data_IF_547220262140
#
_entry.id   IF_547220262140
#
_cell.length_a   1.000
_cell.length_b   1.000
_cell.length_c   1.000
_cell.angle_alpha   90.00
_cell.angle_beta   90.00
_cell.angle_gamma   90.00
#
_symmetry.space_group_name_H-M   'P 1'
#
loop_
_entity.id
_entity.type
_entity.pdbx_description
1 polymer ?
#
# COMPACT_ATOMS: atom_id res chain seq x y z
N UNK A 1 -2.39 -9.94 -16.62
CA UNK A 1 -1.23 -10.18 -17.77
C UNK A 1 -0.04 -9.83 -16.91
N UNK A 2 0.49 -11.06 -16.81
CA UNK A 2 1.65 -11.33 -15.82
C UNK A 2 2.77 -10.46 -16.53
N UNK A 3 3.51 -9.16 -15.87
CA UNK A 3 4.52 -8.36 -16.28
C UNK A 3 5.64 -9.81 -16.95
N UNK A 4 6.56 -9.53 -17.44
CA UNK A 4 7.38 -10.65 -18.23
C UNK A 4 8.70 -9.49 -18.36
N UNK A 5 9.79 -10.53 -18.20
CA UNK A 5 10.93 -9.52 -18.48
C UNK A 5 11.26 -9.19 -20.03
N UNK A 6 10.37 -9.68 -21.13
CA UNK A 6 10.70 -9.53 -22.16
C UNK A 6 9.53 -8.58 -22.54
N UNK A 7 8.27 -8.27 -21.97
CA UNK A 7 7.71 -7.02 -22.21
C UNK A 7 8.33 -5.73 -21.66
N UNK A 8 8.69 -5.74 -20.47
CA UNK A 8 9.72 -4.62 -19.89
C UNK A 8 10.78 -4.59 -21.07
N UNK A 9 11.31 -5.31 -21.84
CA UNK A 9 12.13 -5.26 -22.25
C UNK A 9 11.67 -4.28 -24.02
N UNK A 10 10.73 -4.91 -24.54
CA UNK A 10 9.72 -4.26 -25.44
C UNK A 10 9.81 -2.79 -25.25
N UNK A 11 8.98 -2.36 -24.14
CA UNK A 11 8.95 -1.29 -23.71
C UNK A 11 9.68 -0.35 -23.56
N UNK A 12 11.14 -0.61 -22.78
CA UNK A 12 11.86 0.00 -22.68
C UNK A 12 12.93 0.43 -24.02
N UNK A 13 12.68 -0.59 -25.03
CA UNK A 13 13.68 -0.46 -26.02
C UNK A 13 12.32 0.43 -27.65
N UNK A 14 11.07 0.40 -27.08
CA UNK A 14 9.56 1.47 -28.05
C UNK A 14 9.48 2.61 -27.09
N UNK A 15 10.31 3.28 -26.00
CA UNK A 15 9.66 4.31 -25.51
C UNK A 15 11.29 5.47 -25.47
N UNK A 16 11.31 5.98 -25.74
CA UNK A 16 12.99 7.10 -25.47
C UNK A 16 12.48 8.07 -24.10
N UNK A 17 11.25 7.80 -23.41
CA UNK A 17 11.26 8.59 -22.29
C UNK A 17 11.50 7.79 -20.97
N UNK A 18 11.57 6.33 -21.20
CA UNK A 18 11.82 5.44 -20.69
C UNK A 18 13.68 5.27 -20.56
N UNK A 19 14.68 5.65 -18.86
CA UNK A 19 15.98 5.82 -19.03
C UNK A 19 16.25 4.71 -18.14
N UNK A 20 17.19 4.08 -18.21
CA UNK A 20 17.76 3.26 -16.56
C UNK A 20 18.41 3.75 -15.97
N UNK A 21 18.46 3.82 -14.71
CA UNK A 21 17.97 2.92 -14.21
C UNK A 21 16.78 3.24 -13.31
N UNK A 22 15.69 2.68 -13.40
CA UNK A 22 14.43 2.67 -12.86
C UNK A 22 13.72 1.92 -12.47
N UNK A 23 12.85 1.91 -11.27
CA UNK A 23 12.04 1.19 -10.57
C UNK A 23 10.50 0.65 -11.54
N UNK A 24 10.37 -0.62 -11.64
CA UNK A 24 8.71 -1.08 -12.19
C UNK A 24 8.23 -2.20 -11.16
N UNK A 25 6.90 -1.58 -10.75
CA UNK A 25 5.92 -1.83 -10.00
C UNK A 25 4.46 -2.38 -10.97
N UNK A 26 4.89 -3.77 -10.55
CA UNK A 26 3.57 -4.97 -11.03
C UNK A 26 2.58 -4.57 -9.98
N UNK A 27 1.43 -3.84 -9.93
CA UNK A 27 0.18 -3.87 -9.49
C UNK A 27 -0.52 -5.21 -9.34
N UNK A 28 -0.23 -5.75 -10.60
CA UNK A 28 -1.06 -6.88 -10.44
C UNK A 28 -0.67 -8.12 -9.86
N UNK A 29 0.61 -8.34 -9.84
CA UNK A 29 1.58 -9.60 -8.83
C UNK A 29 1.21 -9.48 -7.60
N UNK A 30 1.43 -8.04 -7.33
CA UNK A 30 1.03 -7.14 -5.91
C UNK A 30 -0.31 -7.25 -5.40
N UNK A 31 -1.35 -7.18 -6.24
CA UNK A 31 -3.20 -7.70 -5.93
C UNK A 31 -3.39 -8.94 -5.51
N UNK A 32 -2.41 -10.10 -6.62
CA UNK A 32 -2.25 -11.46 -6.20
C UNK A 32 -2.03 -11.90 -5.18
N UNK A 33 -0.38 -11.58 -4.72
CA UNK A 33 0.24 -11.81 -3.40
C UNK A 33 -0.64 -11.24 -2.24
N UNK A 34 -1.05 -9.61 -2.10
CA UNK A 34 -1.68 -9.87 -0.87
C UNK A 34 -2.91 -10.77 -0.85
N UNK A 35 -4.17 -10.60 -1.78
CA UNK A 35 -5.29 -11.07 -1.52
C UNK A 35 -5.37 -13.21 -1.45
N UNK A 36 -4.25 -13.30 -2.06
CA UNK A 36 -3.56 -14.91 -1.41
C UNK A 36 -3.07 -15.35 -0.18
N UNK A 37 -1.90 -13.68 0.15
CA UNK A 37 -1.95 -13.64 1.77
C UNK A 37 -3.13 -13.50 2.88
N UNK A 38 -4.25 -12.92 2.50
CA UNK A 38 -5.20 -12.55 3.20
C UNK A 38 -6.34 -13.64 3.40
N UNK A 39 -6.21 -14.28 2.33
CA UNK A 39 -7.00 -15.67 1.73
C UNK A 39 -6.47 -16.83 2.45
N UNK A 40 -5.21 -17.14 2.72
CA UNK A 40 -4.58 -17.82 3.82
C UNK A 40 -4.68 -17.42 5.27
N UNK A 41 -4.79 -16.83 5.50
CA UNK A 41 -5.25 -16.31 7.21
C UNK A 41 -6.32 -16.60 7.30
N UNK A 42 -7.43 -15.55 6.57
CA UNK A 42 -8.77 -16.42 6.92
C UNK A 42 -9.36 -17.51 6.71
N UNK A 43 -8.76 -18.69 6.31
CA UNK A 43 -9.20 -19.79 6.56
C UNK A 43 -9.32 -20.38 7.97
N UNK A 44 -8.53 -19.25 9.03
CA UNK A 44 -8.22 -19.45 10.13
C UNK A 44 -8.72 -18.69 10.98
N UNK A 45 -8.78 -17.39 10.84
CA UNK A 45 -9.22 -16.04 11.16
C UNK A 45 -10.49 -15.34 10.56
N UNK A 46 -11.15 -15.77 10.30
CA UNK A 46 -12.81 -15.18 9.34
C UNK A 46 -12.29 -13.53 9.13
N UNK A 47 -12.23 -12.79 10.44
CA UNK A 47 -12.43 -11.87 10.59
C UNK A 47 -10.81 -10.98 10.53
N UNK A 48 -9.83 -11.93 9.95
CA UNK A 48 -8.18 -11.19 9.66
C UNK A 48 -8.36 -9.87 8.42
N UNK A 49 -7.96 -9.14 8.54
CA UNK A 49 -7.54 -8.16 8.03
C UNK A 49 -6.15 -7.57 7.41
N UNK A 50 -5.26 -6.95 6.62
CA UNK A 50 -4.54 -6.36 6.56
C UNK A 50 -3.74 -4.70 7.03
N UNK A 51 -2.98 -4.83 7.38
CA UNK A 51 -2.43 -3.92 7.82
C UNK A 51 -1.13 -3.24 7.37
N UNK A 52 -1.12 -2.42 5.49
CA UNK A 52 -0.16 -2.01 5.42
C UNK A 52 0.79 -0.77 5.49
N UNK A 53 1.88 -1.14 5.70
CA UNK A 53 2.70 -0.37 6.31
C UNK A 53 2.82 0.98 5.10
N UNK A 54 2.85 1.82 5.26
CA UNK A 54 3.23 3.33 4.54
C UNK A 54 4.49 3.69 4.48
N UNK A 55 5.14 4.04 5.97
CA UNK A 55 6.90 3.62 5.78
C UNK A 55 7.90 2.97 5.04
N UNK A 56 7.23 1.75 4.99
CA UNK A 56 8.16 0.74 3.72
C UNK A 56 8.06 1.04 2.09
N UNK A 57 6.68 1.33 1.71
CA UNK A 57 5.97 1.67 0.66
C UNK A 57 4.53 2.26 0.71
N UNK A 58 4.59 3.39 -0.01
CA UNK A 58 4.00 4.54 -0.49
C UNK A 58 3.42 4.60 -1.89
N UNK A 59 3.84 3.63 -2.48
CA UNK A 59 3.40 3.64 -4.13
C UNK A 59 2.17 3.84 -4.40
N UNK A 60 1.54 4.49 -4.93
CA UNK A 60 -0.18 4.64 -5.15
C UNK A 60 -0.80 3.68 -5.64
N UNK A 61 -0.33 3.21 -6.51
CA UNK A 61 -0.95 1.94 -7.30
C UNK A 61 -1.05 0.63 -6.05
N UNK A 62 -0.03 0.51 -5.27
CA UNK A 62 -0.01 -0.52 -4.49
C UNK A 62 -1.16 -0.10 -3.32
N UNK A 63 -0.74 1.39 -2.64
CA UNK A 63 -2.36 1.82 -1.56
C UNK A 63 -3.40 1.87 -2.00
N UNK A 64 -4.17 1.83 -3.46
CA UNK A 64 -5.14 1.11 -4.08
C UNK A 64 -5.41 0.29 -3.95
N UNK A 65 -4.63 -0.63 -4.64
CA UNK A 65 -4.93 -2.24 -4.39
C UNK A 65 -5.16 -2.19 -2.82
N UNK A 66 -4.23 -1.85 -1.68
CA UNK A 66 -5.00 -2.30 -0.50
C UNK A 66 -6.43 -1.65 0.31
N UNK A 67 -6.34 -0.66 -0.42
CA UNK A 67 -7.83 -0.15 -0.18
C UNK A 67 -9.16 -0.72 -0.64
N UNK A 68 -8.63 -0.98 -1.74
CA UNK A 68 -9.69 -2.28 -2.83
C UNK A 68 -10.09 -3.68 -1.93
N UNK A 69 -8.53 -3.87 -1.78
CA UNK A 69 -9.24 -5.10 -0.77
C UNK A 69 -9.73 -5.90 0.76
N UNK A 70 -10.54 -4.15 1.08
CA UNK A 70 -10.68 -3.81 2.51
C UNK A 70 -9.40 -3.94 3.66
N UNK A 71 -8.35 -3.84 3.15
CA UNK A 71 -7.01 -3.34 4.11
C UNK A 71 -6.91 -2.49 4.74
N UNK A 72 -6.06 -1.96 5.52
CA UNK A 72 -5.95 -0.45 6.35
C UNK A 72 -4.43 -0.05 6.44
N UNK A 73 -4.78 0.97 6.44
CA UNK A 73 -2.86 1.59 6.09
C UNK A 73 -2.66 1.95 7.29
N UNK A 74 -1.34 1.51 7.86
CA UNK A 74 -0.54 1.09 8.91
C UNK A 74 0.47 2.19 8.53
N UNK A 75 0.36 3.69 9.53
CA UNK A 75 1.06 5.08 9.44
C UNK A 75 1.48 5.36 10.61
N UNK A 76 3.24 5.86 10.52
CA UNK A 76 3.87 6.24 11.80
C UNK A 76 3.80 7.35 11.94
N UNK A 77 3.34 8.49 11.17
CA UNK A 77 3.42 9.86 11.49
C UNK A 77 2.25 10.94 11.00
N UNK A 78 1.99 12.23 11.41
CA UNK A 78 1.24 12.52 10.74
C UNK A 78 1.08 13.34 9.23
N UNK A 79 2.45 12.98 8.76
CA UNK A 79 2.44 13.26 7.31
C UNK A 79 1.76 12.30 6.75
N UNK A 80 2.46 10.94 6.94
CA UNK A 80 1.64 9.54 6.48
C UNK A 80 0.18 9.45 6.66
N UNK A 81 -0.52 9.73 7.94
CA UNK A 81 -1.97 9.79 8.13
C UNK A 81 -2.52 11.02 7.32
N UNK A 82 -2.01 11.96 7.08
CA UNK A 82 -3.08 12.75 5.95
C UNK A 82 -2.63 12.63 4.57
N UNK A 83 -1.37 11.48 3.99
CA UNK A 83 -1.48 11.16 3.33
C UNK A 83 -2.34 9.86 2.27
N UNK A 84 -2.63 8.61 3.75
CA UNK A 84 -3.98 7.81 3.90
C UNK A 84 -5.01 8.68 3.93
N UNK A 85 -5.41 9.33 4.30
CA UNK A 85 -6.64 10.35 4.44
C UNK A 85 -6.86 10.22 2.88
N UNK A 86 -5.61 10.83 2.29
CA UNK A 86 -5.62 11.75 0.57
C UNK A 86 -6.12 10.76 -0.29
N UNK A 87 -5.35 9.54 0.51
CA UNK A 87 -5.69 8.54 -0.70
C UNK A 87 -7.43 7.95 -0.88
N UNK A 88 -8.03 8.56 0.37
CA UNK A 88 -9.77 8.22 0.85
C UNK A 88 -9.63 7.09 2.01
N UNK A 89 -8.89 6.62 2.54
CA UNK A 89 -9.01 5.75 3.69
C UNK A 89 -9.78 6.53 4.81
N UNK A 90 -11.03 6.20 5.03
CA UNK A 90 -11.84 6.53 6.32
C UNK A 90 -10.81 6.45 7.90
N UNK A 91 -11.02 7.41 8.64
CA UNK A 91 -10.37 7.23 10.14
C UNK A 91 -10.40 5.58 10.87
N UNK A 92 -11.46 4.96 10.88
CA UNK A 92 -11.39 3.47 11.19
C UNK A 92 -10.56 2.65 10.55
N UNK A 93 -10.00 3.04 9.32
CA UNK A 93 -9.07 2.15 8.48
C UNK A 93 -7.30 2.57 8.85
N UNK A 94 -7.40 3.62 9.39
CA UNK A 94 -5.68 3.78 9.93
C UNK A 94 -6.02 3.23 10.80
N UNK A 95 -4.18 2.61 10.66
CA UNK A 95 -3.74 2.05 12.06
C UNK A 95 -2.39 3.40 12.38
N UNK A 96 -2.27 3.77 13.58
CA UNK A 96 -1.51 4.80 13.47
C UNK A 96 -0.33 4.24 14.62
N UNK A 97 0.84 3.58 14.31
CA UNK A 97 1.45 2.83 14.67
C UNK A 97 3.13 3.60 14.85
N UNK A 98 3.30 4.89 15.30
CA UNK A 98 4.63 5.59 15.04
C UNK A 98 4.39 6.17 16.69
N UNK A 99 5.97 6.73 16.48
CA UNK A 99 6.13 7.26 18.02
C UNK A 99 5.65 8.25 17.69
N UNK A 100 4.99 8.97 18.46
CA UNK A 100 5.05 10.21 18.15
C UNK A 100 5.14 11.07 19.67
N UNK A 101 6.19 12.01 19.53
CA UNK A 101 6.29 12.71 20.61
C UNK A 101 5.15 13.79 21.17
N UNK A 102 4.14 13.98 20.70
CA UNK A 102 2.85 14.67 21.06
C UNK A 102 1.68 13.86 21.19
N UNK A 103 1.03 13.32 22.65
CA UNK A 103 0.33 13.01 22.83
C UNK A 103 -1.22 13.24 22.25
N UNK A 104 -1.24 14.75 21.91
CA UNK A 104 -2.40 15.55 21.17
C UNK A 104 -2.70 15.20 19.83
N UNK A 105 -1.13 14.40 19.37
CA UNK A 105 -1.32 14.43 17.84
C UNK A 105 -1.79 12.72 17.49
N UNK A 106 -1.80 12.14 18.92
CA UNK A 106 -2.03 10.70 18.77
C UNK A 106 -3.49 11.01 18.56
N UNK A 107 -4.76 11.21 19.86
CA UNK A 107 -5.70 12.28 20.03
C UNK A 107 -6.23 12.57 18.54
N UNK A 108 -5.77 13.18 18.37
CA UNK A 108 -5.96 13.98 16.51
C UNK A 108 -6.76 13.09 15.52
N UNK A 109 -5.64 12.11 15.81
CA UNK A 109 -5.59 11.20 14.26
C UNK A 109 -6.69 9.90 14.99
N UNK A 110 -7.17 9.94 15.97
CA UNK A 110 -7.79 8.76 17.00
C UNK A 110 -9.35 9.23 16.49
N UNK A 111 -9.52 10.44 16.54
CA UNK A 111 -10.80 11.02 16.63
C UNK A 111 -11.43 11.88 15.20
#
# INVERSE_FOLDING_TARGET
MNLTLEKIQQRLMSSDDLKTPLYIADKNDFKRNITDFVAAFRKYYPNYNIGYSFKTNYCKEFINVVKEIGGYAEVVSPKEYQLARNYGFDDSRIIYNGVIPDLGNKIRCAN
#
